data_IF_417019484753
#
_entry.id   IF_417019484753
#
_cell.length_a   1.000
_cell.length_b   1.000
_cell.length_c   1.000
_cell.angle_alpha   90.00
_cell.angle_beta   90.00
_cell.angle_gamma   90.00
#
_symmetry.space_group_name_H-M   'P 1'
#
loop_
_entity.id
_entity.type
_entity.pdbx_description
1 polymer ?
#
# COMPACT_ATOMS: atom_id res chain seq x y z
N UNK A 1 6.94 14.64 -7.35
CA UNK A 1 6.89 13.64 -8.38
C UNK A 1 6.64 12.27 -7.50
N UNK A 2 5.90 11.24 -9.05
CA UNK A 2 5.03 10.53 -8.17
C UNK A 2 5.83 9.20 -6.80
N UNK A 3 4.81 8.67 -6.14
CA UNK A 3 5.55 7.37 -5.62
C UNK A 3 5.42 6.36 -6.02
N UNK A 4 6.66 5.30 -6.04
CA UNK A 4 6.60 4.11 -7.15
C UNK A 4 6.01 3.22 -5.60
N UNK A 5 5.10 2.31 -5.86
CA UNK A 5 4.60 1.50 -5.02
C UNK A 5 4.33 0.07 -5.37
N UNK A 6 4.81 -0.63 -4.14
CA UNK A 6 4.88 -2.17 -5.42
C UNK A 6 3.48 -2.94 -4.43
N UNK A 7 2.87 -3.74 -4.72
CA UNK A 7 1.32 -4.49 -3.84
C UNK A 7 2.00 -5.94 -3.47
N UNK A 8 1.58 -6.13 -3.22
CA UNK A 8 1.67 -7.59 -2.38
C UNK A 8 1.35 -8.52 -3.50
N UNK A 9 1.90 -9.64 -4.00
CA UNK A 9 1.03 -10.78 -5.13
C UNK A 9 0.07 -11.21 -4.74
N UNK A 10 -0.28 -11.43 -3.72
CA UNK A 10 -1.38 -11.99 -2.94
C UNK A 10 -2.55 -11.56 -3.08
N UNK A 11 -2.47 -9.70 -3.51
CA UNK A 11 -3.45 -9.19 -3.61
C UNK A 11 -4.12 -9.18 -4.96
N UNK A 12 -2.83 -8.88 -6.18
CA UNK A 12 -3.39 -8.52 -7.49
C UNK A 12 -4.51 -9.82 -8.16
N UNK A 13 -4.42 -11.20 -7.75
CA UNK A 13 -5.91 -11.36 -8.17
C UNK A 13 -7.12 -10.93 -7.53
N UNK A 14 -7.50 -10.43 -6.59
CA UNK A 14 -8.54 -9.89 -6.19
C UNK A 14 -9.50 -8.92 -6.90
N UNK A 15 -8.03 -7.84 -7.88
CA UNK A 15 -7.83 -6.56 -8.31
C UNK A 15 -7.52 -7.19 -10.01
N UNK A 16 -8.46 -7.46 -10.62
CA UNK A 16 -8.02 -7.46 -11.98
C UNK A 16 -7.61 -5.98 -12.66
N UNK A 17 -6.24 -6.09 -13.10
CA UNK A 17 -6.05 -5.05 -13.80
C UNK A 17 -5.51 -4.10 -12.94
N UNK A 18 -5.17 -4.49 -11.57
CA UNK A 18 -4.00 -3.87 -11.00
C UNK A 18 -2.54 -4.55 -10.75
N UNK A 19 -1.45 -3.39 -11.12
CA UNK A 19 -0.47 -4.12 -11.84
C UNK A 19 0.62 -4.33 -10.80
N UNK A 20 1.22 -5.18 -10.33
CA UNK A 20 2.16 -5.02 -9.29
C UNK A 20 2.88 -4.10 -8.91
N UNK A 21 3.43 -3.09 -9.91
CA UNK A 21 4.02 -1.92 -9.58
C UNK A 21 3.40 -0.70 -10.08
N UNK A 22 3.26 0.48 -9.81
CA UNK A 22 2.65 1.57 -9.76
C UNK A 22 3.28 3.23 -9.57
N UNK A 23 2.61 4.34 -9.76
CA UNK A 23 3.44 5.29 -9.82
C UNK A 23 2.08 6.27 -9.07
N UNK A 24 2.08 6.37 -8.05
CA UNK A 24 0.75 7.20 -7.07
C UNK A 24 1.25 8.60 -6.64
N UNK A 25 0.04 9.75 -7.31
CA UNK A 25 0.60 10.59 -6.33
C UNK A 25 -0.09 10.75 -4.75
N UNK A 26 1.28 11.02 -4.10
CA UNK A 26 0.47 10.88 -2.36
C UNK A 26 1.83 11.25 -1.38
N UNK A 27 1.00 12.03 -0.36
CA UNK A 27 2.03 12.72 0.77
C UNK A 27 2.27 12.00 1.62
N UNK A 28 1.62 10.98 1.47
CA UNK A 28 1.33 9.83 2.77
C UNK A 28 1.06 8.49 2.60
N UNK A 29 1.25 7.67 3.74
CA UNK A 29 0.52 5.84 3.29
C UNK A 29 -1.08 5.91 2.95
N UNK A 30 -1.51 7.13 4.01
CA UNK A 30 -3.11 6.77 4.42
C UNK A 30 -3.68 7.43 2.71
N UNK A 31 -2.95 8.83 2.36
CA UNK A 31 -3.22 8.71 0.63
C UNK A 31 -3.39 7.81 -0.28
N UNK A 32 -2.27 7.45 -0.26
CA UNK A 32 -1.79 6.34 -0.82
C UNK A 32 -2.47 5.20 -0.69
N UNK A 33 -3.11 4.54 0.38
CA UNK A 33 -4.33 3.73 0.26
C UNK A 33 -5.42 4.35 -0.11
N UNK A 34 -5.98 5.65 0.00
CA UNK A 34 -7.69 6.18 -0.53
C UNK A 34 -6.84 6.22 -2.11
N UNK A 35 -5.99 6.44 -3.10
CA UNK A 35 -5.58 6.26 -4.10
C UNK A 35 -5.68 5.31 -4.70
N UNK A 36 -5.37 4.29 -4.06
CA UNK A 36 -5.55 2.75 -4.43
C UNK A 36 -6.97 2.68 -4.48
N UNK A 37 -7.71 2.57 -3.30
CA UNK A 37 -9.02 2.48 -3.51
C UNK A 37 -9.74 3.19 -4.88
N UNK A 38 -9.35 4.61 -4.95
CA UNK A 38 -10.25 5.47 -6.32
C UNK A 38 -9.55 4.73 -7.50
N UNK A 39 -8.68 3.75 -7.69
CA UNK A 39 -8.51 3.25 -8.82
C UNK A 39 -8.75 1.68 -8.64
N UNK A 40 -8.96 0.70 -7.39
CA UNK A 40 -9.76 -0.40 -7.60
C UNK A 40 -10.11 -0.65 -6.48
N UNK A 41 -11.89 -0.03 -6.23
CA UNK A 41 -12.57 -0.03 -5.05
C UNK A 41 -12.36 -1.52 -4.31
N UNK A 42 -12.56 -1.83 -2.97
CA UNK A 42 -12.68 -2.11 -1.99
C UNK A 42 -10.56 -2.47 -1.63
N UNK A 43 -9.84 -2.06 -2.41
CA UNK A 43 -8.60 -2.31 -1.97
C UNK A 43 -8.15 -1.74 -1.19
N UNK A 44 -8.47 -1.01 -0.04
CA UNK A 44 -7.92 0.16 1.11
C UNK A 44 -8.73 -0.74 2.08
N UNK A 45 -10.11 -1.79 1.67
CA UNK A 45 -10.13 -2.42 2.89
C UNK A 45 -9.70 -3.78 2.90
N UNK A 46 -8.98 -3.98 1.77
CA UNK A 46 -7.81 -5.46 1.94
C UNK A 46 -6.44 -4.96 2.95
N UNK A 47 -6.00 -3.62 3.16
CA UNK A 47 -4.63 -3.40 3.10
C UNK A 47 -5.28 -2.39 4.87
N UNK A 48 -6.01 -1.89 4.80
CA UNK A 48 -6.61 -1.46 6.11
C UNK A 48 -7.86 -2.13 6.87
N UNK A 49 -7.70 -1.83 8.11
CA UNK A 49 -9.16 -2.35 8.77
C UNK A 49 -10.15 -1.32 9.14
N UNK A 50 -11.03 -1.29 9.81
CA UNK A 50 -12.35 -0.61 10.24
C UNK A 50 -12.44 1.05 11.04
N UNK A 51 -10.64 0.58 11.59
CA UNK A 51 -10.68 1.85 12.79
C UNK A 51 -9.29 2.35 12.02
N UNK A 52 -9.36 3.47 10.87
CA UNK A 52 -8.49 3.82 10.18
C UNK A 52 -6.80 2.62 10.59
N UNK A 53 -6.58 1.59 10.64
CA UNK A 53 -5.51 1.11 10.74
C UNK A 53 -5.15 -0.11 9.90
N UNK A 54 -3.33 0.43 9.64
CA UNK A 54 -2.88 -1.01 8.80
C UNK A 54 -3.42 -2.23 9.58
N UNK A 55 -3.88 -3.17 8.16
CA UNK A 55 -4.34 -4.33 8.95
C UNK A 55 -2.64 -5.33 9.55
N UNK A 56 -3.24 -6.15 10.50
CA UNK A 56 -2.43 -6.74 11.22
C UNK A 56 -1.32 -7.56 10.94
N UNK A 57 -1.70 -7.91 9.44
CA UNK A 57 -1.42 -9.25 8.48
C UNK A 57 -0.57 -8.40 7.01
N UNK A 58 -0.94 -6.96 7.12
CA UNK A 58 -0.17 -5.91 6.40
C UNK A 58 0.68 -5.04 6.82
N UNK A 59 1.97 -5.08 6.26
CA UNK A 59 3.32 -4.00 6.46
C UNK A 59 3.63 -3.52 5.62
N UNK A 60 3.49 -1.95 5.84
CA UNK A 60 4.05 -0.95 4.53
C UNK A 60 5.53 -0.85 4.69
N UNK A 61 6.46 -0.47 4.19
CA UNK A 61 7.85 -0.21 4.23
C UNK A 61 8.01 1.17 2.90
N UNK A 62 8.76 2.24 3.47
CA UNK A 62 9.13 3.55 3.17
C UNK A 62 10.29 3.79 2.72
N UNK A 63 11.26 3.35 1.78
CA UNK A 63 12.38 3.81 1.76
C UNK A 63 12.97 2.24 2.92
N UNK A 64 12.71 1.07 2.40
CA UNK A 64 13.01 0.38 3.17
C UNK A 64 12.99 0.35 4.85
N UNK A 65 12.41 1.33 5.49
CA UNK A 65 11.84 1.69 6.59
C UNK A 65 9.98 0.74 7.34
N UNK A 66 9.97 0.30 8.50
CA UNK A 66 8.46 -0.09 8.49
C UNK A 66 7.89 1.34 8.48
N UNK A 67 6.65 1.48 7.99
CA UNK A 67 5.75 2.78 8.32
C UNK A 67 4.07 2.37 8.71
N UNK A 68 3.88 3.09 8.88
CA UNK A 68 2.45 3.25 9.26
C UNK A 68 1.49 4.53 8.67
N UNK A 69 -0.08 4.60 8.88
CA UNK A 69 -0.50 5.25 7.68
C UNK A 69 -0.26 7.26 7.81
N UNK A 70 0.47 7.30 8.67
CA UNK A 70 0.76 8.61 8.80
C UNK A 70 2.17 8.98 8.30
N UNK A 71 2.89 7.89 8.18
CA UNK A 71 4.36 7.87 7.43
C UNK A 71 4.14 8.84 6.21
N UNK A 72 5.00 9.67 6.14
CA UNK A 72 5.27 10.92 4.98
C UNK A 72 5.84 10.13 3.92
N UNK A 73 5.65 10.33 2.56
CA UNK A 73 6.33 9.47 1.05
C UNK A 73 6.45 10.73 0.09
N UNK A 74 7.56 10.82 0.90
CA UNK A 74 8.72 12.32 0.09
C UNK A 74 8.62 11.67 -1.49
N UNK A 75 8.65 12.78 -2.15
CA UNK A 75 8.32 12.52 -3.80
C UNK A 75 9.45 11.41 -4.35
N UNK A 76 8.92 11.00 -5.02
CA UNK A 76 10.18 9.84 -5.73
C UNK A 76 10.37 8.61 -5.01
N UNK A 77 10.17 8.60 -3.73
CA UNK A 77 9.89 7.37 -2.59
C UNK A 77 9.37 6.07 -3.23
N UNK A 78 10.03 5.35 -2.93
CA UNK A 78 9.37 3.45 -2.88
C UNK A 78 8.45 3.25 -1.38
N UNK A 79 7.57 2.97 -1.20
CA UNK A 79 6.08 2.06 -0.88
C UNK A 79 6.02 0.45 -1.12
N UNK A 80 6.45 0.17 -0.48
CA UNK A 80 6.25 -1.43 -0.26
C UNK A 80 5.38 -1.75 0.58
N UNK A 81 4.32 -2.54 -0.11
CA UNK A 81 2.98 -3.13 0.78
C UNK A 81 3.25 -4.50 0.79
N UNK A 82 3.19 -5.39 1.91
CA UNK A 82 3.74 -6.66 1.81
C UNK A 82 2.49 -7.26 2.72
N UNK A 83 1.95 -8.70 2.23
CA UNK A 83 1.67 -9.57 3.50
C UNK A 83 2.64 -10.02 4.41
N UNK A 84 2.50 -10.14 5.61
CA UNK A 84 3.14 -10.82 6.44
C UNK A 84 3.10 -12.43 6.46
N UNK A 85 3.86 -12.93 5.47
CA UNK A 85 4.14 -14.29 5.16
C UNK A 85 4.57 -14.91 6.91
N UNK A 86 4.15 -15.47 7.63
CA UNK A 86 4.94 -16.37 8.65
C UNK A 86 5.29 -17.63 7.39
N UNK A 87 6.73 -17.70 7.40
CA UNK A 87 7.18 -18.64 7.22
C UNK A 87 6.90 -19.65 7.44
N UNK A 88 6.54 -20.53 6.50
CA UNK A 88 6.54 -22.27 7.39
C UNK A 88 7.61 -22.83 7.25
#
# INVERSE_FOLDING_TARGET
MPVHVTLPAALLPLFPGAPRELELEAATVAEAMDALEARWPGMRDRLCDSSPAIRRHINVFVEGRRGALETALPPGSRLFIITAISGG
#
